data_IF_237943728906
#
_entry.id   IF_237943728906
#
_cell.length_a   1.000
_cell.length_b   1.000
_cell.length_c   1.000
_cell.angle_alpha   90.00
_cell.angle_beta   90.00
_cell.angle_gamma   90.00
#
_symmetry.space_group_name_H-M   'P 1'
#
loop_
_entity.id
_entity.type
_entity.pdbx_description
1 polymer ?
#
# COMPACT_ATOMS: atom_id res chain seq x y z
N UNK A 1 -39.74 8.48 -50.12
CA UNK A 1 -39.37 8.05 -48.85
C UNK A 1 -38.03 8.37 -48.82
N UNK A 2 -37.59 9.52 -47.91
CA UNK A 2 -36.12 10.19 -47.01
C UNK A 2 -35.96 8.70 -46.73
N UNK A 3 -34.67 8.06 -47.00
CA UNK A 3 -34.24 7.19 -45.95
C UNK A 3 -32.94 7.88 -45.17
N UNK A 4 -33.14 8.06 -44.22
CA UNK A 4 -32.60 8.90 -43.00
C UNK A 4 -31.32 7.89 -42.61
N UNK A 5 -29.67 8.14 -42.69
CA UNK A 5 -29.01 7.82 -42.68
C UNK A 5 -28.76 7.88 -41.02
N UNK A 6 -28.43 6.47 -40.61
CA UNK A 6 -28.20 6.19 -39.13
C UNK A 6 -26.52 6.46 -39.18
N UNK A 7 -26.30 7.41 -38.44
CA UNK A 7 -24.49 7.97 -38.11
C UNK A 7 -24.18 7.08 -36.94
N UNK A 8 -22.90 6.62 -36.75
CA UNK A 8 -22.45 6.47 -35.19
C UNK A 8 -21.89 8.07 -34.20
N UNK A 9 -22.44 7.62 -32.94
CA UNK A 9 -21.83 8.87 -32.48
C UNK A 9 -20.35 8.85 -31.84
N UNK A 10 -19.76 9.22 -32.26
CA UNK A 10 -17.93 9.52 -31.51
C UNK A 10 -17.81 10.73 -30.81
N UNK A 11 -17.46 10.56 -29.29
CA UNK A 11 -17.05 11.31 -28.51
C UNK A 11 -17.41 12.81 -28.41
N UNK A 12 -17.34 13.37 -29.51
CA UNK A 12 -18.09 14.81 -29.88
C UNK A 12 -18.53 15.10 -31.04
N UNK A 13 -18.95 14.20 -32.09
CA UNK A 13 -19.66 14.43 -33.08
C UNK A 13 -20.27 12.99 -33.72
N UNK A 14 -20.40 13.30 -35.24
CA UNK A 14 -20.71 11.85 -35.89
C UNK A 14 -19.79 11.30 -36.12
N UNK A 15 -19.36 9.60 -36.56
CA UNK A 15 -18.54 9.40 -36.89
C UNK A 15 -17.36 9.62 -38.91
N UNK A 16 -16.19 10.92 -38.48
CA UNK A 16 -16.42 11.86 -39.52
C UNK A 16 -16.37 10.47 -41.11
N UNK A 17 -15.83 8.98 -40.75
CA UNK A 17 -15.41 8.63 -41.91
C UNK A 17 -16.66 7.94 -42.43
N UNK A 18 -17.69 7.81 -41.48
CA UNK A 18 -19.11 7.21 -41.96
C UNK A 18 -19.63 8.15 -42.53
N UNK A 19 -19.40 9.64 -42.37
CA UNK A 19 -20.33 10.84 -43.18
C UNK A 19 -19.14 11.26 -44.43
N UNK A 20 -18.43 10.57 -44.73
CA UNK A 20 -17.38 10.90 -46.14
C UNK A 20 -17.82 10.08 -46.91
N UNK A 21 -17.88 8.78 -46.12
CA UNK A 21 -18.78 7.55 -47.07
C UNK A 21 -19.77 7.59 -47.80
N UNK A 22 -20.81 8.38 -46.55
CA UNK A 22 -22.04 8.10 -46.87
C UNK A 22 -22.48 9.75 -48.03
N UNK A 23 -21.31 11.06 -48.08
CA UNK A 23 -21.09 12.25 -49.15
C UNK A 23 -20.99 11.26 -50.33
N UNK A 24 -19.27 10.85 -50.88
CA UNK A 24 -19.03 9.67 -51.42
C UNK A 24 -20.29 9.06 -52.21
N UNK A 25 -20.82 8.11 -51.54
CA UNK A 25 -22.06 7.32 -52.05
C UNK A 25 -23.15 8.17 -52.70
N UNK A 26 -23.68 9.43 -52.33
CA UNK A 26 -24.47 10.68 -52.73
C UNK A 26 -23.77 10.98 -53.46
N UNK A 27 -22.65 11.68 -53.93
CA UNK A 27 -22.31 12.08 -54.50
C UNK A 27 -22.00 11.48 -56.05
N UNK A 28 -21.84 10.06 -55.95
CA UNK A 28 -21.95 9.09 -57.28
C UNK A 28 -23.67 8.80 -57.41
N UNK A 29 -24.60 8.58 -57.06
CA UNK A 29 -26.29 8.58 -57.16
C UNK A 29 -26.94 10.28 -57.56
N UNK A 30 -25.92 11.12 -57.65
CA UNK A 30 -26.48 11.99 -58.29
C UNK A 30 -25.79 12.44 -59.76
N UNK A 31 -24.37 12.17 -59.78
CA UNK A 31 -24.12 11.89 -60.76
C UNK A 31 -24.50 11.37 -62.16
N UNK A 32 -25.19 9.86 -61.24
CA UNK A 32 -25.75 8.77 -62.09
C UNK A 32 -27.15 9.24 -62.81
N UNK A 33 -27.56 10.13 -61.74
CA UNK A 33 -29.12 10.40 -62.29
C UNK A 33 -28.96 11.49 -63.19
N UNK A 34 -27.62 12.91 -62.91
CA UNK A 34 -27.39 13.34 -63.92
C UNK A 34 -27.14 12.91 -65.45
N UNK A 35 -26.87 11.75 -65.12
CA UNK A 35 -25.88 11.28 -66.61
C UNK A 35 -27.45 10.29 -67.60
N UNK A 36 -28.31 10.35 -66.28
CA UNK A 36 -29.19 9.69 -66.93
C UNK A 36 -30.39 10.19 -66.95
N UNK A 37 -30.43 11.63 -67.16
CA UNK A 37 -31.26 12.73 -67.13
C UNK A 37 -30.37 13.40 -69.01
N UNK A 38 -29.48 13.35 -68.94
CA UNK A 38 -28.65 13.86 -70.21
C UNK A 38 -29.01 12.85 -71.27
N UNK A 39 -29.30 11.52 -71.35
CA UNK A 39 -29.51 10.49 -72.01
C UNK A 39 -30.85 10.83 -72.94
N UNK A 40 -31.96 10.76 -71.50
CA UNK A 40 -33.09 11.00 -72.01
C UNK A 40 -33.45 12.15 -72.68
N UNK A 41 -32.89 13.30 -72.37
CA UNK A 41 -32.71 14.58 -73.20
C UNK A 41 -32.53 14.16 -74.63
N UNK A 42 -31.58 13.37 -74.81
CA UNK A 42 -31.45 13.22 -76.50
C UNK A 42 -32.22 12.32 -76.90
N UNK A 43 -32.79 11.38 -75.84
CA UNK A 43 -33.78 10.32 -76.80
C UNK A 43 -35.41 11.39 -77.06
N UNK A 44 -35.78 12.12 -76.16
CA UNK A 44 -36.85 13.18 -76.13
C UNK A 44 -36.45 13.77 -78.02
N UNK A 45 -35.28 14.99 -77.75
CA UNK A 45 -35.24 15.17 -78.95
C UNK A 45 -35.09 14.33 -80.10
N UNK A 46 -34.77 12.72 -80.44
CA UNK A 46 -34.72 11.86 -81.44
C UNK A 46 -36.42 11.72 -81.96
N UNK A 47 -37.25 11.42 -80.73
CA UNK A 47 -38.84 11.16 -80.92
C UNK A 47 -39.05 11.99 -81.39
N UNK A 48 -39.27 13.96 -81.15
CA UNK A 48 -39.49 14.95 -81.74
C UNK A 48 -39.54 14.98 -82.69
N UNK A 49 -38.24 14.54 -83.53
CA UNK A 49 -37.61 14.56 -84.56
C UNK A 49 -38.67 13.30 -85.50
N UNK A 50 -38.80 12.26 -85.53
CA UNK A 50 -39.57 11.45 -85.84
C UNK A 50 -41.08 11.50 -86.20
N UNK A 51 -41.53 12.05 -85.05
CA UNK A 51 -42.67 12.96 -84.94
C UNK A 51 -43.03 14.17 -86.39
N UNK A 52 -42.22 14.73 -86.03
CA UNK A 52 -42.26 15.40 -87.42
C UNK A 52 -42.30 15.04 -88.42
N UNK A 53 -41.74 13.96 -88.96
CA UNK A 53 -41.35 12.89 -90.18
C UNK A 53 -42.55 12.69 -90.54
N UNK A 54 -43.46 11.66 -89.57
CA UNK A 54 -44.61 11.11 -89.82
C UNK A 54 -45.75 12.02 -90.34
N UNK A 55 -45.58 13.15 -89.62
CA UNK A 55 -46.99 14.12 -89.98
C UNK A 55 -46.90 14.47 -91.00
N UNK A 56 -45.27 15.17 -92.12
CA UNK A 56 -45.17 15.31 -93.29
C UNK A 56 -45.77 14.17 -94.44
N UNK A 57 -45.76 13.05 -94.19
CA UNK A 57 -45.60 11.57 -94.89
C UNK A 57 -47.55 11.72 -94.79
N UNK A 58 -48.22 11.87 -93.47
CA UNK A 58 -49.85 12.16 -93.48
C UNK A 58 -49.98 13.28 -94.16
N UNK A 59 -49.50 14.64 -94.50
CA UNK A 59 -49.49 15.52 -95.36
C UNK A 59 -50.19 14.88 -96.95
N UNK A 60 -48.91 14.25 -97.15
CA UNK A 60 -48.32 13.79 -98.61
C UNK A 60 -49.76 13.06 -99.22
N UNK A 61 -50.33 11.79 -97.99
CA UNK A 61 -50.82 10.69 -98.19
C UNK A 61 -52.67 11.41 -98.49
N UNK A 62 -52.81 12.79 -97.58
CA UNK A 62 -54.28 13.43 -97.53
C UNK A 62 -54.38 13.85 -99.32
N UNK A 63 -53.42 14.20 -99.66
CA UNK A 63 -53.26 15.35 -101.17
C UNK A 63 -53.42 13.94 -102.13
N UNK A 64 -53.09 12.83 -102.15
CA UNK A 64 -53.40 11.47 -103.19
C UNK A 64 -55.01 11.23 -103.00
N UNK A 65 -55.10 11.65 -102.01
CA UNK A 65 -56.81 10.77 -101.67
C UNK A 65 -57.71 11.91 -102.32
N UNK A 66 -57.50 13.27 -102.19
CA UNK A 66 -58.07 14.06 -102.55
C UNK A 66 -58.47 14.61 -104.31
N UNK A 67 -57.51 13.70 -104.96
CA UNK A 67 -57.33 13.55 -106.23
C UNK A 67 -57.72 12.49 -106.77
N UNK A 68 -58.04 11.07 -106.26
CA UNK A 68 -58.72 10.13 -106.42
C UNK A 68 -60.09 9.90 -106.45
N UNK A 69 -60.52 10.78 -105.40
CA UNK A 69 -62.04 11.10 -105.26
C UNK A 69 -62.68 12.34 -106.43
N UNK A 70 -61.70 12.54 -106.87
CA UNK A 70 -62.58 13.66 -107.85
C UNK A 70 -62.58 12.75 -109.34
N UNK A 71 -62.42 11.56 -109.49
CA UNK A 71 -62.15 10.71 -110.64
C UNK A 71 -63.20 9.97 -110.73
N UNK A 72 -64.40 9.55 -110.03
CA UNK A 72 -65.60 8.34 -109.87
C UNK A 72 -67.14 9.05 -110.44
N UNK A 73 -67.70 8.38 -111.21
CA UNK A 73 -69.01 8.76 -111.54
C UNK A 73 -69.47 7.63 -112.23
N UNK A 74 -70.73 7.22 -111.57
CA UNK A 74 -71.01 5.51 -112.29
C UNK A 74 -72.67 6.23 -112.85
N UNK A 75 -72.90 5.08 -114.06
CA UNK A 75 -74.09 5.38 -114.69
C UNK A 75 -75.11 3.56 -114.54
N UNK A 76 -76.43 3.73 -114.17
CA UNK A 76 -77.22 2.56 -113.92
C UNK A 76 -78.24 1.77 -114.99
N UNK A 77 -78.76 0.89 -115.37
CA UNK A 77 -79.44 0.11 -114.32
C UNK A 77 -80.23 -1.00 -115.11
N UNK A 78 -80.39 -2.51 -114.55
CA UNK A 78 -81.31 -3.46 -115.27
C UNK A 78 -82.93 -3.42 -114.53
N UNK A 79 -83.37 -4.41 -114.73
CA UNK A 79 -85.18 -4.36 -114.83
C UNK A 79 -85.48 -5.05 -113.42
N UNK A 80 -86.73 -4.94 -112.81
CA UNK A 80 -86.66 -5.60 -111.58
C UNK A 80 -87.86 -6.53 -111.15
N UNK A 81 -88.10 -7.65 -112.20
CA UNK A 81 -88.46 -8.71 -111.96
C UNK A 81 -87.41 -9.81 -111.86
N UNK A 82 -86.32 -10.06 -112.63
CA UNK A 82 -85.40 -10.72 -112.28
C UNK A 82 -84.81 -10.78 -110.93
N UNK A 83 -85.07 -9.10 -110.61
CA UNK A 83 -84.47 -9.12 -109.06
C UNK A 83 -84.98 -9.13 -107.89
N UNK A 84 -86.44 -9.83 -107.80
CA UNK A 84 -86.93 -10.41 -106.69
C UNK A 84 -86.38 -11.99 -106.51
N UNK A 85 -86.29 -12.76 -107.44
CA UNK A 85 -86.31 -14.12 -108.03
C UNK A 85 -84.72 -14.49 -107.19
N UNK A 86 -83.87 -13.17 -107.91
CA UNK A 86 -82.55 -13.15 -107.42
C UNK A 86 -82.24 -12.24 -106.40
N UNK A 87 -83.09 -11.94 -105.72
CA UNK A 87 -82.89 -10.79 -104.08
C UNK A 87 -83.34 -12.26 -103.43
N UNK A 88 -83.84 -13.11 -103.28
CA UNK A 88 -84.14 -14.27 -102.56
C UNK A 88 -83.09 -15.11 -102.80
N UNK A 89 -82.51 -15.31 -103.99
CA UNK A 89 -81.24 -16.31 -104.10
C UNK A 89 -80.33 -15.76 -103.14
N UNK A 90 -79.81 -14.74 -103.53
CA UNK A 90 -79.08 -13.32 -102.62
C UNK A 90 -78.94 -13.51 -101.01
N UNK A 91 -80.91 -13.41 -100.59
CA UNK A 91 -80.52 -13.10 -99.45
C UNK A 91 -80.44 -14.46 -98.52
N UNK A 92 -80.61 -16.08 -99.64
CA UNK A 92 -80.20 -17.23 -98.80
C UNK A 92 -79.07 -17.60 -98.80
N UNK A 93 -78.22 -16.81 -99.77
CA UNK A 93 -76.64 -17.04 -99.91
C UNK A 93 -75.89 -16.10 -98.56
N UNK A 94 -76.93 -15.13 -98.40
CA UNK A 94 -76.25 -13.85 -97.31
C UNK A 94 -76.20 -14.29 -96.40
N UNK A 95 -77.99 -15.76 -96.02
CA UNK A 95 -77.99 -16.12 -94.61
C UNK A 95 -77.14 -17.40 -94.47
N UNK A 96 -76.44 -18.22 -95.51
CA UNK A 96 -75.80 -19.38 -95.48
C UNK A 96 -74.33 -18.56 -94.90
N UNK A 97 -73.76 -17.29 -95.88
CA UNK A 97 -72.38 -16.82 -95.75
C UNK A 97 -72.53 -16.22 -94.16
N UNK A 98 -73.41 -15.43 -93.76
CA UNK A 98 -73.70 -14.84 -92.53
C UNK A 98 -73.38 -15.95 -91.24
N UNK A 99 -74.02 -17.07 -91.56
CA UNK A 99 -73.40 -18.24 -90.63
C UNK A 99 -72.46 -19.19 -90.80
N UNK A 100 -71.82 -19.15 -91.80
CA UNK A 100 -70.19 -19.03 -91.72
C UNK A 100 -69.42 -18.59 -91.65
N UNK A 101 -69.58 -17.07 -91.90
CA UNK A 101 -68.98 -15.65 -91.35
C UNK A 101 -68.91 -16.08 -89.34
N UNK A 102 -69.85 -16.01 -88.54
CA UNK A 102 -70.00 -16.69 -87.32
C UNK A 102 -69.11 -17.99 -87.20
N UNK A 103 -69.56 -18.62 -87.46
CA UNK A 103 -68.90 -20.17 -87.33
C UNK A 103 -67.49 -19.79 -87.23
N UNK A 104 -66.91 -19.16 -88.70
CA UNK A 104 -65.34 -19.18 -88.47
C UNK A 104 -64.92 -17.93 -87.59
N UNK A 105 -65.83 -17.12 -87.14
CA UNK A 105 -65.51 -16.35 -86.30
C UNK A 105 -65.30 -16.82 -84.37
N UNK A 106 -66.55 -17.90 -84.41
CA UNK A 106 -66.34 -18.46 -83.10
C UNK A 106 -65.16 -19.47 -83.26
N UNK A 107 -64.13 -20.51 -84.70
CA UNK A 107 -63.70 -21.00 -84.51
C UNK A 107 -62.41 -20.38 -83.98
N UNK A 108 -62.12 -19.27 -84.77
CA UNK A 108 -60.76 -18.22 -84.27
C UNK A 108 -61.35 -17.83 -83.13
N UNK A 109 -62.05 -17.42 -82.70
CA UNK A 109 -61.79 -16.64 -80.94
C UNK A 109 -61.56 -18.09 -80.39
N UNK A 110 -62.36 -19.38 -80.64
CA UNK A 110 -62.00 -20.42 -79.51
C UNK A 110 -60.60 -21.04 -79.39
N UNK A 111 -59.62 -20.59 -81.00
CA UNK A 111 -58.25 -21.16 -81.22
C UNK A 111 -57.74 -19.72 -80.55
N UNK A 112 -58.17 -18.66 -80.74
CA UNK A 112 -57.16 -17.75 -79.97
C UNK A 112 -57.47 -17.59 -78.60
N UNK A 113 -58.62 -17.83 -77.82
CA UNK A 113 -58.51 -18.34 -76.12
C UNK A 113 -57.78 -19.80 -76.27
N UNK A 114 -57.48 -20.82 -76.70
CA UNK A 114 -56.49 -21.83 -76.19
C UNK A 114 -55.24 -21.39 -76.57
N UNK A 115 -54.88 -20.41 -77.62
CA UNK A 115 -53.51 -19.79 -77.82
C UNK A 115 -53.10 -19.32 -76.86
N UNK A 116 -54.08 -18.23 -76.14
CA UNK A 116 -53.85 -17.52 -75.02
C UNK A 116 -53.56 -18.29 -73.47
N UNK A 117 -54.77 -18.94 -73.52
CA UNK A 117 -54.74 -19.84 -72.26
C UNK A 117 -52.86 -20.85 -72.13
N UNK A 118 -52.85 -21.36 -73.36
CA UNK A 118 -51.33 -22.26 -73.74
C UNK A 118 -50.07 -21.27 -72.72
N UNK A 119 -50.13 -20.54 -73.85
CA UNK A 119 -49.30 -19.01 -73.49
C UNK A 119 -49.37 -18.36 -72.24
N UNK A 120 -50.38 -18.53 -71.29
CA UNK A 120 -50.17 -18.09 -70.17
C UNK A 120 -49.79 -19.65 -69.38
N UNK A 121 -50.32 -20.52 -69.49
CA UNK A 121 -49.57 -21.78 -68.58
C UNK A 121 -48.49 -21.69 -68.50
N UNK A 122 -47.54 -21.31 -69.85
CA UNK A 122 -46.59 -21.26 -70.16
C UNK A 122 -45.66 -20.45 -69.35
N UNK A 123 -45.88 -19.23 -69.61
CA UNK A 123 -45.60 -17.54 -68.42
C UNK A 123 -45.67 -18.45 -66.79
N UNK A 124 -46.27 -19.33 -66.74
CA UNK A 124 -46.73 -19.69 -65.45
C UNK A 124 -45.68 -20.32 -64.93
N UNK A 125 -45.73 -21.42 -65.74
CA UNK A 125 -44.53 -22.92 -65.60
C UNK A 125 -43.21 -21.52 -65.35
N UNK A 126 -42.76 -21.28 -66.29
CA UNK A 126 -41.71 -20.29 -66.04
C UNK A 126 -41.26 -19.66 -65.47
N UNK A 127 -42.46 -18.68 -64.71
CA UNK A 127 -42.13 -17.75 -63.33
C UNK A 127 -42.27 -18.51 -62.27
N UNK A 128 -42.86 -19.92 -62.23
CA UNK A 128 -43.01 -20.82 -60.73
C UNK A 128 -41.20 -20.84 -60.71
N UNK A 129 -41.02 -21.85 -61.90
CA UNK A 129 -39.30 -22.59 -62.08
C UNK A 129 -38.26 -21.55 -61.92
N UNK A 130 -38.61 -20.35 -61.86
CA UNK A 130 -37.76 -19.16 -62.00
C UNK A 130 -37.50 -18.43 -60.30
N UNK A 131 -38.86 -18.68 -59.50
CA UNK A 131 -39.07 -18.33 -58.28
C UNK A 131 -38.30 -19.16 -57.43
N UNK A 132 -38.41 -21.25 -57.89
CA UNK A 132 -38.02 -21.63 -57.36
C UNK A 132 -36.62 -21.72 -56.98
N UNK A 133 -35.94 -21.70 -58.66
CA UNK A 133 -34.58 -21.59 -58.49
C UNK A 133 -34.05 -20.01 -57.52
N UNK A 134 -34.83 -19.02 -57.81
CA UNK A 134 -34.37 -17.77 -56.71
C UNK A 134 -34.29 -18.30 -55.25
N UNK A 135 -35.30 -19.03 -54.95
CA UNK A 135 -35.51 -19.30 -54.14
C UNK A 135 -34.16 -20.00 -53.02
N UNK A 136 -33.67 -20.88 -53.84
CA UNK A 136 -32.92 -22.09 -53.71
C UNK A 136 -31.35 -21.40 -53.78
N UNK A 137 -31.38 -20.56 -54.48
CA UNK A 137 -29.89 -19.69 -54.30
C UNK A 137 -29.81 -18.76 -53.12
N UNK A 138 -30.73 -17.82 -52.74
CA UNK A 138 -31.25 -17.63 -51.45
C UNK A 138 -31.03 -18.10 -50.38
N UNK A 139 -31.43 -19.65 -50.36
CA UNK A 139 -31.72 -20.43 -49.30
C UNK A 139 -29.87 -21.40 -49.18
N UNK A 140 -29.76 -21.91 -50.46
CA UNK A 140 -27.90 -21.71 -50.34
C UNK A 140 -27.14 -20.54 -49.64
N UNK A 141 -27.36 -19.47 -50.33
CA UNK A 141 -26.03 -18.42 -49.56
C UNK A 141 -26.72 -18.14 -48.55
N UNK A 142 -28.16 -17.81 -47.92
CA UNK A 142 -28.41 -17.98 -46.40
C UNK A 142 -27.58 -18.90 -45.69
N UNK A 143 -27.47 -20.37 -45.84
CA UNK A 143 -26.60 -20.86 -45.66
C UNK A 143 -25.46 -20.64 -44.96
N UNK A 144 -24.86 -20.58 -45.95
CA UNK A 144 -22.99 -19.75 -46.46
C UNK A 144 -22.96 -19.28 -45.62
N UNK A 145 -23.53 -17.95 -45.67
CA UNK A 145 -23.35 -16.77 -44.51
C UNK A 145 -23.33 -17.26 -43.12
N UNK A 146 -24.61 -17.77 -42.70
CA UNK A 146 -24.12 -18.59 -41.34
C UNK A 146 -23.40 -19.72 -41.32
N UNK A 147 -22.89 -20.76 -42.02
CA UNK A 147 -22.22 -21.19 -41.64
C UNK A 147 -20.45 -20.26 -41.92
N UNK A 148 -20.15 -19.84 -42.43
CA UNK A 148 -19.20 -18.35 -42.19
C UNK A 148 -19.82 -17.31 -41.20
N UNK A 149 -20.39 -17.27 -41.09
CA UNK A 149 -20.56 -16.36 -39.38
C UNK A 149 -20.34 -17.02 -37.89
N UNK A 150 -21.34 -18.49 -37.62
CA UNK A 150 -20.54 -19.50 -37.19
C UNK A 150 -19.46 -19.75 -36.52
N UNK A 151 -18.31 -19.91 -37.96
CA UNK A 151 -17.08 -20.13 -37.96
C UNK A 151 -16.49 -19.27 -37.04
N UNK A 152 -16.46 -18.17 -38.48
CA UNK A 152 -16.08 -16.89 -37.09
C UNK A 152 -16.35 -16.45 -35.62
N UNK A 153 -17.67 -16.51 -35.09
CA UNK A 153 -17.99 -16.55 -34.16
C UNK A 153 -17.36 -17.97 -32.97
N UNK A 154 -17.15 -18.37 -33.29
CA UNK A 154 -16.60 -20.00 -32.61
C UNK A 154 -14.83 -19.38 -32.78
N UNK A 155 -14.20 -18.83 -33.84
CA UNK A 155 -12.95 -18.45 -33.62
C UNK A 155 -12.83 -17.45 -32.80
N UNK A 156 -13.54 -16.28 -32.60
CA UNK A 156 -13.51 -15.47 -31.43
C UNK A 156 -13.51 -15.87 -30.36
N UNK A 157 -14.41 -16.69 -30.11
CA UNK A 157 -14.77 -17.86 -28.83
C UNK A 157 -13.42 -18.28 -28.47
N UNK A 158 -12.78 -19.02 -29.07
CA UNK A 158 -11.54 -19.85 -28.97
C UNK A 158 -10.61 -18.63 -28.29
N UNK A 159 -10.33 -17.56 -29.60
CA UNK A 159 -9.24 -16.74 -29.35
C UNK A 159 -9.37 -15.80 -28.16
N UNK A 160 -10.60 -15.55 -27.62
CA UNK A 160 -10.62 -15.38 -25.58
C UNK A 160 -10.29 -16.12 -25.09
N UNK A 161 -10.97 -17.61 -25.22
CA UNK A 161 -10.16 -18.41 -24.31
C UNK A 161 -9.20 -18.10 -24.14
N UNK A 162 -8.20 -18.95 -25.29
CA UNK A 162 -7.31 -18.33 -25.45
C UNK A 162 -5.81 -17.99 -24.30
N UNK A 163 -6.54 -16.42 -25.37
CA UNK A 163 -6.04 -15.23 -23.96
C UNK A 163 -6.24 -15.14 -22.64
N UNK A 164 -7.94 -15.46 -22.14
CA UNK A 164 -7.97 -15.62 -20.82
C UNK A 164 -6.98 -16.59 -20.52
N UNK A 165 -7.00 -17.84 -21.01
CA UNK A 165 -6.11 -18.35 -20.46
C UNK A 165 -4.91 -18.49 -19.84
N UNK A 166 -4.18 -17.75 -21.24
CA UNK A 166 -2.50 -16.89 -20.59
C UNK A 166 -2.39 -15.90 -19.91
N UNK A 167 -3.41 -15.29 -19.54
CA UNK A 167 -3.60 -13.81 -18.39
C UNK A 167 -3.75 -14.74 -17.31
N UNK A 168 -4.98 -15.82 -16.88
CA UNK A 168 -4.85 -16.58 -16.09
C UNK A 168 -3.14 -17.45 -15.48
N UNK A 169 -2.95 -17.71 -16.52
CA UNK A 169 -1.10 -18.36 -16.59
C UNK A 169 -0.13 -17.28 -15.95
N UNK A 170 0.06 -16.07 -16.59
CA UNK A 170 0.99 -15.32 -16.28
C UNK A 170 0.26 -14.60 -14.67
N UNK A 171 -1.03 -14.28 -14.54
CA UNK A 171 -1.40 -13.96 -13.20
C UNK A 171 -1.12 -15.17 -11.99
N UNK A 172 -0.85 -16.35 -12.21
CA UNK A 172 -0.62 -17.42 -11.54
C UNK A 172 0.72 -17.39 -10.81
N UNK A 173 1.32 -17.67 -12.14
CA UNK A 173 2.81 -17.32 -11.97
C UNK A 173 3.18 -16.18 -11.19
N UNK A 174 2.59 -15.12 -11.71
CA UNK A 174 3.14 -13.75 -10.94
C UNK A 174 2.79 -13.88 -9.12
N UNK A 175 1.82 -14.26 -8.87
CA UNK A 175 1.43 -15.00 -7.53
C UNK A 175 1.93 -16.05 -6.72
N UNK A 176 2.54 -17.21 -7.42
CA UNK A 176 3.89 -18.41 -7.11
C UNK A 176 4.93 -17.62 -7.11
N UNK A 177 5.18 -16.95 -8.11
CA UNK A 177 6.32 -16.18 -7.51
C UNK A 177 6.31 -15.19 -6.06
N UNK A 178 5.49 -14.53 -6.30
CA UNK A 178 5.23 -13.41 -4.71
C UNK A 178 5.12 -14.17 -4.03
N UNK A 179 4.37 -15.33 -3.70
CA UNK A 179 4.39 -16.57 -2.57
C UNK A 179 5.95 -16.66 -2.23
N UNK A 180 6.74 -17.49 -3.42
CA UNK A 180 7.85 -17.64 -3.24
C UNK A 180 9.18 -16.22 -2.34
N UNK A 181 8.36 -16.05 -2.93
CA UNK A 181 9.72 -14.19 -2.66
C UNK A 181 9.44 -14.00 -0.97
N UNK A 182 8.07 -14.34 -0.67
CA UNK A 182 7.64 -13.75 0.48
C UNK A 182 8.16 -14.84 1.49
N UNK A 183 7.70 -16.23 1.26
CA UNK A 183 8.56 -17.37 1.74
C UNK A 183 10.06 -17.00 2.03
N UNK A 184 10.81 -16.80 1.25
CA UNK A 184 12.06 -16.93 1.05
C UNK A 184 12.54 -15.62 1.83
N UNK A 185 11.82 -14.22 2.32
CA UNK A 185 12.27 -13.33 3.11
C UNK A 185 11.58 -13.10 4.37
N UNK A 186 10.78 -14.21 4.48
CA UNK A 186 10.30 -14.51 5.77
C UNK A 186 11.72 -15.74 6.78
N UNK A 187 12.29 -16.34 5.19
CA UNK A 187 13.11 -17.48 5.69
C UNK A 187 14.43 -16.39 6.22
N UNK A 188 14.66 -15.87 5.40
CA UNK A 188 15.75 -15.12 5.68
C UNK A 188 15.97 -13.78 6.88
N UNK A 189 14.36 -13.48 7.34
CA UNK A 189 14.33 -12.82 8.39
C UNK A 189 14.82 -13.80 9.65
N UNK A 190 13.97 -14.83 9.44
CA UNK A 190 14.02 -16.14 10.72
C UNK A 190 15.83 -16.24 10.90
N UNK A 191 16.53 -16.37 9.99
CA UNK A 191 17.78 -16.82 9.84
C UNK A 191 18.56 -15.41 10.63
N UNK A 192 18.26 -14.11 9.96
CA UNK A 192 19.12 -12.94 10.34
C UNK A 192 18.55 -12.95 12.09
N UNK A 193 17.73 -13.13 12.89
CA UNK A 193 17.21 -12.98 14.11
C UNK A 193 17.59 -14.12 14.77
N UNK A 194 17.45 -15.00 14.58
CA UNK A 194 18.84 -16.73 15.20
C UNK A 194 19.98 -16.16 15.50
N UNK A 195 20.79 -15.66 13.95
CA UNK A 195 21.76 -15.17 14.23
C UNK A 195 22.41 -14.11 15.10
N UNK A 196 21.53 -12.99 15.27
CA UNK A 196 21.24 -12.12 16.08
C UNK A 196 21.10 -12.08 17.41
N UNK A 197 20.35 -13.30 17.79
CA UNK A 197 20.08 -14.15 19.39
C UNK A 197 21.59 -14.92 20.12
N UNK A 198 22.28 -15.33 18.52
CA UNK A 198 23.49 -16.27 18.75
C UNK A 198 24.54 -15.47 19.24
N UNK A 199 24.48 -13.98 18.87
CA UNK A 199 25.48 -12.57 19.25
C UNK A 199 25.50 -12.20 19.98
N UNK A 200 23.97 -11.81 20.35
CA UNK A 200 23.92 -11.50 21.92
C UNK A 200 23.98 -12.29 22.85
N UNK A 201 23.76 -13.50 22.70
CA UNK A 201 23.99 -14.69 23.68
C UNK A 201 25.63 -15.17 24.30
N UNK A 202 26.34 -15.11 22.69
CA UNK A 202 28.14 -15.04 23.11
C UNK A 202 28.42 -13.70 23.49
N UNK A 203 27.97 -11.89 23.00
CA UNK A 203 28.12 -11.15 24.12
C UNK A 203 28.00 -11.63 25.15
N UNK A 204 26.33 -11.90 26.05
CA UNK A 204 26.04 -11.90 27.22
C UNK A 204 27.07 -12.70 27.74
N UNK A 205 27.26 -13.89 27.44
CA UNK A 205 28.33 -14.88 27.99
C UNK A 205 29.45 -14.52 28.46
N UNK A 206 30.36 -13.83 27.21
CA UNK A 206 31.76 -12.83 27.11
C UNK A 206 31.46 -12.21 28.31
N UNK A 207 30.60 -11.15 28.99
CA UNK A 207 30.43 -10.25 29.44
C UNK A 207 30.43 -10.73 31.03
N UNK A 208 29.47 -11.63 31.57
CA UNK A 208 29.40 -12.66 32.13
C UNK A 208 30.92 -13.62 33.45
N UNK A 209 31.83 -14.04 32.01
CA UNK A 209 32.63 -14.08 32.26
C UNK A 209 33.92 -13.36 32.32
N UNK A 210 33.41 -12.23 31.87
CA UNK A 210 34.67 -10.90 32.30
C UNK A 210 34.32 -10.35 33.71
N UNK A 211 32.99 -10.43 34.00
CA UNK A 211 32.42 -10.13 35.50
C UNK A 211 32.63 -11.14 36.15
N UNK A 212 32.65 -12.33 36.29
CA UNK A 212 33.02 -13.87 36.73
C UNK A 212 34.40 -13.63 37.42
N UNK A 213 35.24 -13.25 36.43
CA UNK A 213 36.90 -13.00 36.62
C UNK A 213 37.33 -11.89 37.33
N UNK A 214 36.81 -10.95 37.30
CA UNK A 214 37.06 -9.54 37.81
C UNK A 214 36.39 -9.54 39.76
N UNK A 215 35.24 -10.93 39.73
CA UNK A 215 35.02 -11.01 41.13
C UNK A 215 35.99 -11.82 41.66
N UNK A 216 36.48 -12.82 40.98
CA UNK A 216 37.21 -13.88 41.62
C UNK A 216 38.48 -13.46 41.57
N UNK A 217 39.23 -12.21 40.83
CA UNK A 217 40.04 -11.44 41.05
C UNK A 217 40.39 -10.75 42.45
N UNK A 218 38.88 -9.67 42.43
CA UNK A 218 38.41 -9.36 43.73
C UNK A 218 38.27 -10.12 44.79
N UNK A 219 38.04 -10.73 44.83
CA UNK A 219 38.13 -12.03 46.27
C UNK A 219 39.02 -12.58 46.86
N UNK A 220 40.15 -12.56 45.58
CA UNK A 220 41.62 -13.06 45.90
C UNK A 220 42.49 -12.01 46.68
N UNK A 221 41.93 -10.88 45.68
CA UNK A 221 42.97 -9.41 46.79
C UNK A 221 42.43 -9.54 48.13
N UNK A 222 41.12 -9.69 48.03
CA UNK A 222 40.63 -9.01 49.47
C UNK A 222 40.87 -10.52 50.60
N UNK A 223 40.93 -11.61 50.34
CA UNK A 223 41.78 -12.77 50.75
C UNK A 223 43.38 -12.46 51.34
N UNK A 224 43.83 -12.14 50.22
CA UNK A 224 45.28 -11.56 50.28
C UNK A 224 45.64 -10.79 51.68
N UNK A 225 44.53 -9.56 51.57
CA UNK A 225 44.58 -8.44 52.23
C UNK A 225 44.24 -8.98 53.64
N UNK A 226 43.16 -9.96 54.09
CA UNK A 226 42.49 -10.83 55.27
C UNK A 226 44.42 -11.15 55.95
N UNK A 227 44.41 -12.11 55.01
CA UNK A 227 45.71 -12.81 55.81
C UNK A 227 46.66 -11.97 55.98
N UNK A 228 47.26 -11.10 55.23
CA UNK A 228 48.12 -10.09 55.58
C UNK A 228 47.65 -9.43 56.85
N UNK A 229 46.63 -8.91 56.86
CA UNK A 229 46.12 -7.54 58.05
C UNK A 229 46.31 -9.27 59.55
N UNK A 230 45.47 -10.44 59.02
CA UNK A 230 45.85 -11.46 60.37
C UNK A 230 47.27 -11.55 60.68
N UNK A 231 48.10 -11.77 59.70
CA UNK A 231 49.46 -11.61 59.55
C UNK A 231 50.16 -11.08 60.94
N UNK A 232 50.35 -9.18 60.26
CA UNK A 232 50.54 -8.14 60.68
C UNK A 232 49.65 -8.10 62.47
N UNK A 233 48.44 -8.20 62.39
CA UNK A 233 47.81 -8.58 63.54
C UNK A 233 48.75 -9.49 65.04
N UNK A 234 48.61 -11.02 64.34
CA UNK A 234 49.37 -11.65 64.65
C UNK A 234 50.67 -11.32 65.53
N UNK A 235 51.36 -10.82 64.45
CA UNK A 235 52.84 -10.68 64.63
C UNK A 235 53.09 -9.13 65.87
N UNK A 236 52.08 -8.54 65.62
CA UNK A 236 52.09 -7.09 66.54
C UNK A 236 51.46 -7.78 67.83
N UNK A 237 50.75 -8.92 68.53
CA UNK A 237 49.85 -9.00 69.49
C UNK A 237 51.01 -9.98 69.90
N UNK A 238 52.18 -10.48 68.84
CA UNK A 238 53.56 -11.44 69.79
C UNK A 238 54.44 -10.70 70.09
N UNK A 239 54.67 -9.33 69.62
CA UNK A 239 55.38 -8.15 70.05
C UNK A 239 55.27 -7.41 71.58
N UNK A 240 53.70 -7.44 71.42
CA UNK A 240 53.42 -6.95 72.42
C UNK A 240 53.17 -7.88 73.86
N UNK A 241 53.33 -9.27 73.67
CA UNK A 241 53.26 -10.16 74.69
C UNK A 241 54.62 -10.52 75.34
N UNK A 242 55.86 -10.14 73.98
CA UNK A 242 57.31 -10.10 74.62
C UNK A 242 57.28 -9.01 75.26
N UNK A 243 57.09 -7.88 75.08
CA UNK A 243 57.83 -6.67 75.33
C UNK A 243 56.66 -6.64 76.90
N UNK A 244 55.64 -6.95 76.88
CA UNK A 244 55.26 -7.24 78.48
C UNK A 244 55.50 -8.15 79.25
N UNK A 245 56.71 -9.44 78.87
CA UNK A 245 57.27 -10.46 79.45
C UNK A 245 58.70 -10.00 79.50
N UNK A 246 59.38 -8.47 78.93
CA UNK A 246 60.35 -8.22 79.25
C UNK A 246 59.99 -7.06 80.47
N UNK A 247 58.68 -6.40 79.91
CA UNK A 247 58.49 -5.77 81.48
C UNK A 247 58.18 -6.26 82.59
N UNK A 248 57.53 -7.35 82.67
CA UNK A 248 57.88 -8.28 84.23
C UNK A 248 58.68 -8.45 84.53
N UNK A 249 60.02 -9.09 83.47
CA UNK A 249 61.13 -9.74 83.97
C UNK A 249 61.74 -8.58 84.55
N UNK A 250 62.14 -7.69 84.11
CA UNK A 250 62.14 -6.18 84.41
C UNK A 250 61.66 -5.75 85.86
N UNK A 251 60.79 -5.67 85.71
CA UNK A 251 59.17 -5.18 87.47
C UNK A 251 60.26 -5.91 88.41
N UNK A 252 60.35 -7.65 88.38
CA UNK A 252 60.38 -8.56 89.15
C UNK A 252 61.69 -8.28 89.89
N UNK A 253 62.88 -7.75 88.01
CA UNK A 253 64.22 -7.91 88.90
C UNK A 253 64.50 -6.50 89.55
N UNK A 254 63.43 -5.87 89.22
CA UNK A 254 63.86 -4.30 89.45
C UNK A 254 63.00 -4.90 91.69
N UNK A 255 62.37 -5.41 92.08
CA UNK A 255 61.91 -5.80 93.05
C UNK A 255 62.50 -6.69 93.70
N UNK A 256 63.30 -7.47 93.18
CA UNK A 256 64.19 -8.14 94.25
C UNK A 256 65.30 -7.41 94.56
N UNK A 257 65.76 -6.41 93.35
CA UNK A 257 66.79 -5.77 93.84
C UNK A 257 66.81 -4.51 95.20
N UNK A 258 65.56 -4.27 95.04
CA UNK A 258 64.78 -3.63 96.02
C UNK A 258 64.97 -4.76 96.89
N UNK A 259 64.08 -5.49 97.14
CA UNK A 259 64.23 -6.24 98.05
C UNK A 259 65.71 -7.14 99.13
N UNK A 260 66.88 -6.72 98.01
CA UNK A 260 68.09 -7.42 98.64
C UNK A 260 68.65 -6.27 99.09
N UNK A 261 68.26 -4.68 98.44
CA UNK A 261 69.25 -3.79 99.24
C UNK A 261 68.17 -2.90 100.48
N UNK A 262 66.93 -3.60 100.39
CA UNK A 262 66.45 -3.80 101.79
C UNK A 262 66.91 -4.31 103.19
N UNK A 263 67.02 -5.55 102.05
CA UNK A 263 67.86 -6.79 103.42
C UNK A 263 69.28 -6.36 103.83
N UNK A 264 70.03 -6.14 102.72
CA UNK A 264 71.45 -5.30 102.93
C UNK A 264 71.75 -4.16 104.22
N UNK A 265 70.00 -3.67 103.56
CA UNK A 265 70.17 -1.88 104.38
C UNK A 265 69.70 -2.20 105.96
N UNK A 266 68.95 -3.38 106.27
CA UNK A 266 68.62 -3.85 107.91
C UNK A 266 69.94 -4.91 108.05
N UNK A 267 70.47 -5.43 107.60
CA UNK A 267 71.73 -6.07 108.02
C UNK A 267 72.78 -4.90 108.34
N UNK A 268 72.86 -3.94 107.31
CA UNK A 268 74.01 -2.61 108.00
C UNK A 268 73.58 -2.03 109.32
N UNK A 269 72.34 -1.45 109.33
CA UNK A 269 71.33 -1.09 110.48
C UNK A 269 71.41 -1.57 111.26
N UNK A 270 71.29 -2.82 111.33
CA UNK A 270 71.11 -3.91 112.70
C UNK A 270 73.17 -3.98 113.20
N UNK A 271 73.78 -4.11 112.21
CA UNK A 271 75.25 -3.94 112.12
C UNK A 271 75.80 -2.51 113.17
N UNK A 272 74.82 -1.80 112.08
CA UNK A 272 75.24 -0.10 112.92
C UNK A 272 75.11 -0.11 114.17
N UNK A 273 73.47 -0.70 114.92
CA UNK A 273 72.79 -0.50 116.08
C UNK A 273 73.49 -1.45 116.74
N UNK A 274 73.92 -2.43 116.58
CA UNK A 274 74.99 -3.49 117.66
C UNK A 274 76.13 -2.65 117.71
N UNK A 275 76.81 -1.97 116.98
CA UNK A 275 78.03 -1.39 116.92
C UNK A 275 77.66 -0.23 117.51
N UNK A 276 76.54 0.92 117.73
CA UNK A 276 76.12 1.73 118.49
C UNK A 276 75.59 1.47 120.07
N UNK A 277 74.99 0.35 119.69
CA UNK A 277 74.93 -0.53 121.71
C UNK A 277 76.13 -0.66 121.98
N UNK A 278 76.59 -1.49 121.31
CA UNK A 278 78.08 -1.40 121.78
C UNK A 278 79.13 -0.72 122.32
N UNK A 279 78.80 0.74 121.53
CA UNK A 279 79.47 1.93 122.05
C UNK A 279 79.18 2.55 123.19
N UNK A 280 77.57 2.53 123.42
CA UNK A 280 76.57 2.70 124.39
C UNK A 280 77.20 1.52 125.53
N UNK A 281 77.42 0.80 125.37
CA UNK A 281 77.60 -0.11 126.51
C UNK A 281 79.12 -0.20 127.43
N UNK A 282 80.00 0.46 126.04
CA UNK A 282 81.39 0.51 126.16
C UNK A 282 81.14 2.25 127.21
N UNK A 283 80.52 2.90 126.24
CA UNK A 283 80.54 4.34 127.34
C UNK A 283 79.99 3.98 128.89
N UNK A 284 78.96 3.30 128.75
CA UNK A 284 78.17 2.57 130.25
C UNK A 284 79.25 2.15 130.87
N UNK A 285 79.90 1.80 130.63
CA UNK A 285 81.26 0.70 131.31
C UNK A 285 82.16 1.90 132.10
N UNK A 286 82.37 2.63 130.83
CA UNK A 286 83.65 3.51 131.42
C UNK A 286 82.94 5.03 132.51
N UNK A 287 81.23 4.80 132.18
CA UNK A 287 80.82 5.73 133.39
C UNK A 287 80.82 4.95 134.58
N UNK A 288 80.66 3.21 134.47
CA UNK A 288 80.63 3.02 135.57
C UNK A 288 82.08 2.86 136.36
N UNK A 289 82.92 2.78 135.65
CA UNK A 289 84.21 2.56 136.24
C UNK A 289 84.58 3.87 136.77
N UNK A 290 84.40 5.46 136.05
CA UNK A 290 84.27 6.40 136.50
C UNK A 290 83.57 7.29 138.25
N UNK A 291 82.32 6.16 138.08
CA UNK A 291 81.37 6.67 139.35
C UNK A 291 82.04 5.25 140.20
N UNK A 292 82.62 4.14 140.23
CA UNK A 292 83.40 3.30 140.81
C UNK A 292 84.65 3.95 141.44
N UNK A 293 85.51 4.56 140.48
CA UNK A 293 86.78 5.41 140.76
C UNK A 293 86.31 6.96 141.69
N UNK A 294 85.33 7.46 141.49
CA UNK A 294 84.81 8.53 141.97
C UNK A 294 83.69 7.62 143.35
N UNK A 295 83.36 6.77 144.02
CA UNK A 295 83.43 6.12 144.50
C UNK A 295 84.45 5.73 145.44
N UNK A 296 85.91 6.20 145.11
CA UNK A 296 86.98 5.64 145.93
C UNK A 296 87.92 7.07 146.45
N UNK A 297 87.08 8.08 146.01
CA UNK A 297 88.00 9.49 146.49
C UNK A 297 86.85 10.42 146.65
N UNK A 298 86.19 10.67 147.68
CA UNK A 298 85.14 11.81 148.62
C UNK A 298 84.33 11.91 148.25
N UNK A 299 83.31 11.87 149.34
CA UNK A 299 82.09 12.31 149.35
C UNK A 299 81.50 13.50 149.14
N UNK A 300 80.28 13.90 148.92
CA UNK A 300 80.02 14.90 149.40
C UNK A 300 78.69 15.89 147.75
N UNK A 301 77.47 15.66 147.71
CA UNK A 301 77.02 16.77 147.57
C UNK A 301 76.65 17.69 146.37
N UNK A 302 75.57 17.84 145.66
CA UNK A 302 74.44 18.51 144.97
C UNK A 302 74.68 19.02 143.67
N UNK A 303 73.53 19.62 143.30
CA UNK A 303 72.02 20.56 142.42
C UNK A 303 72.64 20.47 141.34
N UNK A 304 72.09 20.33 140.12
CA UNK A 304 70.64 21.03 139.32
C UNK A 304 70.98 21.68 138.15
N UNK A 305 70.53 22.15 137.24
CA UNK A 305 70.31 23.19 136.19
C UNK A 305 70.31 22.68 134.54
N UNK A 306 69.39 21.73 134.05
CA UNK A 306 68.27 22.94 133.05
C UNK A 306 69.07 23.26 131.57
N UNK A 307 68.46 22.62 130.44
CA UNK A 307 68.54 22.64 129.29
C UNK A 307 68.88 23.87 129.05
N UNK A 308 68.53 24.60 127.65
CA UNK A 308 68.16 24.88 126.34
C UNK A 308 68.27 24.21 125.02
N UNK A 309 67.99 23.47 123.80
CA UNK A 309 67.28 24.88 123.03
C UNK A 309 67.96 25.73 122.51
N UNK A 310 67.79 26.09 121.45
CA UNK A 310 66.79 26.21 120.21
C UNK A 310 66.91 26.46 118.95
N UNK A 311 66.64 25.75 117.66
CA UNK A 311 66.41 26.86 116.72
C UNK A 311 66.81 27.61 115.89
N UNK A 312 66.96 27.94 114.36
CA UNK A 312 65.92 28.38 113.71
C UNK A 312 65.84 27.54 112.40
N UNK A 313 64.64 27.43 111.65
CA UNK A 313 63.91 28.23 111.32
C UNK A 313 63.97 28.99 110.13
N UNK A 314 63.74 29.59 108.78
CA UNK A 314 62.49 29.73 108.46
C UNK A 314 62.34 29.05 106.93
N UNK A 315 61.30 29.22 106.10
CA UNK A 315 60.72 30.10 105.36
C UNK A 315 60.89 30.09 103.55
N UNK A 316 60.36 30.50 102.44
CA UNK A 316 58.67 30.06 102.49
C UNK A 316 59.01 30.01 100.81
N UNK A 317 57.79 29.60 100.44
CA UNK A 317 56.06 30.01 99.83
C UNK A 317 56.15 30.56 98.53
N UNK A 318 55.26 29.68 97.99
CA UNK A 318 54.65 30.54 96.49
C UNK A 318 54.02 29.68 95.87
N UNK A 319 52.42 29.43 95.68
CA UNK A 319 51.53 29.24 94.99
C UNK A 319 51.37 30.41 93.96
N UNK A 320 49.96 30.55 93.58
CA UNK A 320 48.77 29.64 92.96
C UNK A 320 48.23 29.52 91.72
N UNK A 321 47.23 28.68 91.72
CA UNK A 321 45.74 28.75 90.64
C UNK A 321 45.47 29.36 89.62
N UNK A 322 44.35 29.10 88.75
CA UNK A 322 43.32 28.62 89.15
C UNK A 322 42.37 28.08 87.69
N UNK A 323 41.61 27.30 87.88
CA UNK A 323 40.35 27.20 86.83
C UNK A 323 39.41 28.30 85.71
N UNK A 324 39.17 28.17 84.46
CA UNK A 324 37.82 28.68 84.47
C UNK A 324 36.90 27.50 83.03
N UNK A 325 35.72 27.23 83.61
CA UNK A 325 35.26 26.25 82.46
C UNK A 325 34.47 27.13 81.18
N UNK A 326 34.14 26.55 80.01
CA UNK A 326 32.54 26.92 79.56
C UNK A 326 32.55 25.98 78.43
N UNK A 327 31.07 25.55 78.36
CA UNK A 327 30.39 24.68 77.37
C UNK A 327 30.03 25.35 76.08
N UNK A 328 29.87 24.81 75.09
CA UNK A 328 29.27 25.25 73.64
C UNK A 328 29.64 23.94 72.58
N UNK A 329 28.15 23.49 72.86
CA UNK A 329 27.61 23.41 71.50
C UNK A 329 27.82 23.54 69.98
N UNK A 330 28.10 23.23 68.62
CA UNK A 330 27.11 23.17 67.61
C UNK A 330 27.77 22.81 66.43
N UNK A 331 27.15 22.21 65.94
CA UNK A 331 27.27 20.69 64.78
C UNK A 331 27.80 21.74 63.68
N UNK A 332 28.86 20.76 62.95
CA UNK A 332 29.27 21.14 61.57
C UNK A 332 28.63 20.26 60.52
N UNK A 333 27.83 20.94 59.79
CA UNK A 333 27.89 20.38 58.10
C UNK A 333 28.01 21.36 56.98
N UNK A 334 29.03 21.81 56.55
CA UNK A 334 29.05 21.97 55.24
C UNK A 334 29.19 21.13 53.88
N UNK A 335 28.89 20.71 53.13
CA UNK A 335 29.07 20.45 51.96
C UNK A 335 29.59 21.21 50.41
N UNK A 336 30.35 20.33 49.94
CA UNK A 336 31.69 20.51 49.26
C UNK A 336 31.11 21.24 47.76
N UNK A 337 32.00 22.47 47.02
CA UNK A 337 32.22 22.56 46.07
C UNK A 337 32.88 21.45 45.27
N UNK A 338 32.75 20.83 44.26
CA UNK A 338 32.54 21.24 42.88
C UNK A 338 32.17 20.20 41.59
N UNK A 339 31.57 20.75 40.79
CA UNK A 339 31.78 20.08 39.29
C UNK A 339 30.47 21.30 38.32
N UNK A 340 30.82 22.27 37.24
CA UNK A 340 31.51 21.66 36.02
C UNK A 340 30.36 21.64 35.12
N UNK A 341 29.76 22.79 34.89
CA UNK A 341 29.28 22.91 33.27
C UNK A 341 29.36 24.13 32.62
N UNK A 342 29.84 23.52 31.34
CA UNK A 342 30.13 24.39 30.62
C UNK A 342 30.89 23.45 29.16
N UNK A 343 29.77 22.93 28.58
CA UNK A 343 29.91 22.57 26.99
C UNK A 343 29.72 24.21 26.29
N UNK A 344 30.79 24.24 25.63
CA UNK A 344 31.55 25.08 24.65
C UNK A 344 30.81 23.79 23.12
N UNK A 345 30.55 24.35 22.24
CA UNK A 345 30.34 23.76 21.22
C UNK A 345 30.71 24.99 20.02
N UNK A 346 31.44 25.76 19.09
CA UNK A 346 31.13 26.26 18.43
C UNK A 346 31.36 26.19 16.88
N UNK A 347 30.82 26.52 15.88
CA UNK A 347 31.07 26.58 13.97
C UNK A 347 31.25 25.56 13.59
N UNK A 348 30.36 25.72 12.43
CA UNK A 348 31.07 25.03 11.19
C UNK A 348 30.08 24.51 10.10
N UNK A 349 29.94 25.49 9.43
CA UNK A 349 29.06 25.57 7.93
C UNK A 349 29.47 23.90 7.03
N UNK A 350 28.59 23.23 6.47
CA UNK A 350 29.02 23.41 5.35
C UNK A 350 26.71 22.69 4.61
N UNK A 351 26.90 22.91 3.60
CA UNK A 351 26.03 22.71 1.88
C UNK A 351 25.75 20.83 2.04
N UNK A 352 24.47 20.74 1.70
CA UNK A 352 23.79 20.16 0.62
C UNK A 352 22.08 20.24 0.83
N UNK A 353 21.98 20.08 -0.65
CA UNK A 353 20.42 20.41 -1.33
C UNK A 353 19.51 19.90 -0.61
N UNK A 354 18.19 19.67 -0.54
CA UNK A 354 16.95 18.76 -0.41
C UNK A 354 16.04 19.74 -1.50
N UNK A 355 15.65 18.93 -2.34
CA UNK A 355 14.23 19.67 -3.03
C UNK A 355 12.76 19.67 -2.81
N UNK A 356 12.43 20.10 -1.89
CA UNK A 356 11.02 19.46 -1.99
C UNK A 356 10.03 19.45 -2.55
N UNK A 357 9.51 19.22 -3.88
CA UNK A 357 9.20 19.13 -4.71
C UNK A 357 7.18 19.41 -4.63
N UNK A 358 6.67 20.16 -5.10
CA UNK A 358 5.00 20.46 -5.23
C UNK A 358 4.86 19.10 -6.02
N UNK A 359 3.60 18.42 -5.63
CA UNK A 359 2.57 17.15 -6.25
C UNK A 359 1.67 17.46 -5.35
N UNK A 360 0.54 17.77 -6.38
CA UNK A 360 -1.15 17.36 -5.85
C UNK A 360 -1.25 15.84 -5.60
N UNK A 361 -1.60 15.65 -4.32
CA UNK A 361 -2.19 14.64 -4.02
C UNK A 361 -4.24 14.81 -3.35
N UNK A 362 -4.83 14.47 -4.63
CA UNK A 362 -6.30 14.44 -4.40
C UNK A 362 -6.80 12.87 -4.38
N UNK A 363 -7.74 12.53 -3.40
CA UNK A 363 -7.82 11.44 -3.58
C UNK A 363 -8.93 10.84 -4.31
N UNK A 364 -9.62 9.91 -5.30
CA UNK A 364 -10.40 9.73 -5.77
C UNK A 364 -11.43 9.19 -4.49
N UNK A 365 -12.61 9.72 -4.72
CA UNK A 365 -14.10 9.34 -3.94
C UNK A 365 -15.10 8.58 -4.48
N UNK A 366 -14.78 6.70 -4.21
CA UNK A 366 -15.51 6.31 -4.80
C UNK A 366 -16.70 5.76 -3.25
N UNK A 367 -17.77 5.85 -3.71
CA UNK A 367 -18.91 5.16 -3.01
C UNK A 367 -20.41 5.71 -3.58
N UNK A 368 -20.98 4.72 -4.00
CA UNK A 368 -22.26 4.45 -4.74
C UNK A 368 -23.69 4.63 -4.12
N UNK A 369 -24.46 5.16 -4.77
CA UNK A 369 -26.31 4.83 -4.79
C UNK A 369 -26.90 6.23 -4.14
N UNK A 370 -27.44 6.57 -4.65
CA UNK A 370 -28.95 6.75 -4.33
C UNK A 370 -30.00 7.97 -4.90
N UNK A 371 -30.66 7.30 -6.06
CA UNK A 371 -32.00 8.36 -6.48
C UNK A 371 -32.42 6.90 -6.75
N UNK A 372 -33.58 6.99 -5.80
CA UNK A 372 -35.24 6.36 -6.07
C UNK A 372 -36.08 7.68 -6.98
N UNK A 373 -36.31 7.42 -8.43
CA UNK A 373 -38.16 7.96 -8.03
C UNK A 373 -38.84 7.01 -9.77
N UNK A 374 -39.61 6.44 -10.13
CA UNK A 374 -39.85 6.17 -11.55
C UNK A 374 -41.00 5.10 -11.45
N UNK A 375 -41.52 4.74 -10.48
CA UNK A 375 -42.74 3.68 -10.47
C UNK A 375 -43.45 3.29 -11.86
N UNK A 376 -43.39 2.16 -12.06
CA UNK A 376 -44.58 1.10 -13.06
C UNK A 376 -45.80 1.41 -14.18
N UNK A 377 -46.05 0.95 -14.32
CA UNK A 377 -45.51 -0.47 -15.54
C UNK A 377 -46.71 -0.36 -16.85
N UNK A 378 -46.07 -1.30 -18.04
CA UNK A 378 -46.53 -2.02 -18.91
C UNK A 378 -48.26 -2.88 -18.51
N UNK A 379 -49.05 -2.60 -19.52
CA UNK A 379 -49.99 -3.64 -19.82
C UNK A 379 -50.38 -2.65 -21.25
N UNK A 380 -50.96 -3.92 -21.98
CA UNK A 380 -51.21 -3.86 -23.74
C UNK A 380 -52.82 -3.88 -23.89
N UNK A 381 -53.36 -3.61 -24.89
CA UNK A 381 -54.64 -3.54 -25.49
C UNK A 381 -55.87 -3.70 -25.22
N UNK A 382 -56.88 -3.51 -25.80
CA UNK A 382 -57.27 -2.73 -27.21
C UNK A 382 -58.36 -1.96 -27.02
N UNK A 383 -58.69 -1.13 -28.13
CA UNK A 383 -60.02 -0.56 -28.33
C UNK A 383 -60.15 0.76 -29.41
N UNK A 384 -60.71 -0.19 -30.07
CA UNK A 384 -61.69 0.22 -31.59
C UNK A 384 -62.04 1.46 -32.24
N UNK A 385 -62.33 2.01 -33.16
CA UNK A 385 -63.31 2.73 -34.02
C UNK A 385 -63.18 4.08 -33.71
N UNK A 386 -62.78 5.27 -34.99
CA UNK A 386 -63.55 5.72 -35.72
C UNK A 386 -63.04 6.83 -36.54
N UNK A 387 -63.76 6.27 -37.81
CA UNK A 387 -63.77 7.49 -38.62
C UNK A 387 -62.85 8.38 -39.59
N UNK A 388 -62.69 7.99 -40.66
CA UNK A 388 -62.71 9.34 -41.84
C UNK A 388 -62.47 10.62 -41.60
N UNK A 389 -61.16 11.27 -42.20
CA UNK A 389 -60.96 12.31 -43.22
C UNK A 389 -60.32 11.87 -44.17
N UNK A 390 -60.50 12.17 -45.74
CA UNK A 390 -59.87 12.86 -46.53
C UNK A 390 -59.01 14.30 -46.71
N UNK A 391 -57.86 14.28 -46.93
CA UNK A 391 -57.36 15.75 -47.47
C UNK A 391 -55.88 15.17 -48.23
N UNK A 392 -56.22 15.53 -49.43
CA UNK A 392 -55.04 15.42 -50.54
C UNK A 392 -54.03 16.81 -50.41
N UNK A 393 -52.99 17.00 -50.70
CA UNK A 393 -51.89 17.76 -50.60
C UNK A 393 -51.82 19.13 -51.67
N UNK A 394 -51.77 20.13 -51.69
CA UNK A 394 -52.18 20.98 -52.34
C UNK A 394 -50.42 21.52 -53.07
N UNK A 395 -50.40 21.18 -53.94
CA UNK A 395 -48.86 21.21 -54.69
C UNK A 395 -48.60 22.76 -54.68
N UNK A 396 -47.61 23.59 -54.16
CA UNK A 396 -47.23 24.59 -54.91
C UNK A 396 -46.22 24.93 -56.02
N UNK A 397 -46.61 25.76 -56.98
CA UNK A 397 -45.74 25.45 -58.32
C UNK A 397 -44.61 27.02 -57.95
N UNK A 398 -43.66 26.39 -58.34
CA UNK A 398 -42.64 27.20 -59.21
C UNK A 398 -41.45 26.73 -59.60
#
# INVERSE_FOLDING_TARGET
>A
MIDRPNFTFARRGYAAEEVDAFLEAQNRTVQAAKKDASERSVELTKLNAALADLRGQLGQQSRVMAELKRASTPAPSQTFVEIGARVGQILTLADTEATEMVARATEQAEALRAAAGAAAEEQHVAAAAYAQEAHQRADEESARILAQATREARAIVAEAQSVTASQRREAAAEYEAHRAKASAASADLETTLAARRDQADREFAARREAIEASLAEAEQRAQQVTSRAQQDAAELHARAAAALEVAQEQAEQVVSEAHDHASRLREESDRELAAATSQRDSITAQLSNVRQMLATLGGGAIIDGLAPAVLDAASAEGSPTAETTTDGDETGRETGHVSRAKAENASGENDAAEPSRRENDQPPNDQPAEQQNGEAPDAGAPSESLAATVVMPRVPKS
#
